data_IF_961787047982
#
_entry.id   IF_961787047982
#
_cell.length_a   1.000
_cell.length_b   1.000
_cell.length_c   1.000
_cell.angle_alpha   90.00
_cell.angle_beta   90.00
_cell.angle_gamma   90.00
#
_symmetry.space_group_name_H-M   'P 1'
#
loop_
_entity.id
_entity.type
_entity.pdbx_description
1 polymer ?
#
# COMPACT_ATOMS: atom_id res chain seq x y z
N UNK A 1 26.29 -10.14 -0.76
CA UNK A 1 25.78 -11.16 0.64
C UNK A 1 24.81 -10.91 0.74
N UNK A 2 23.88 -11.41 1.57
CA UNK A 2 23.02 -11.52 2.32
C UNK A 2 22.72 -11.85 3.36
N UNK A 3 22.28 -11.13 4.79
CA UNK A 3 22.37 -11.54 5.75
C UNK A 3 20.94 -11.36 5.97
N UNK A 4 20.66 -12.75 7.18
CA UNK A 4 19.53 -13.01 7.67
C UNK A 4 18.68 -11.91 8.89
N UNK A 5 17.81 -11.46 8.84
CA UNK A 5 17.57 -10.57 9.66
C UNK A 5 15.47 -11.25 10.57
N UNK A 6 15.71 -11.28 11.75
CA UNK A 6 14.34 -11.38 12.36
C UNK A 6 13.16 -10.88 11.56
N UNK A 7 12.29 -11.35 11.50
CA UNK A 7 11.19 -10.65 11.13
C UNK A 7 10.80 -9.18 12.09
N UNK A 8 10.62 -9.61 13.36
CA UNK A 8 10.19 -8.35 14.30
C UNK A 8 11.48 -7.20 14.11
N UNK A 9 12.72 -7.51 13.62
CA UNK A 9 13.92 -6.70 13.84
C UNK A 9 13.52 -5.69 12.27
N UNK A 10 13.08 -5.89 11.64
CA UNK A 10 12.89 -5.45 9.91
C UNK A 10 12.05 -4.11 10.19
N UNK A 11 11.30 -3.53 10.80
CA UNK A 11 10.76 -2.07 11.40
C UNK A 11 12.27 -1.35 11.72
N UNK A 12 13.14 -1.89 13.05
CA UNK A 12 13.83 -0.60 13.26
C UNK A 12 15.19 -0.78 12.82
N UNK A 13 15.49 -1.91 12.25
CA UNK A 13 17.03 -2.20 10.96
C UNK A 13 16.76 -0.71 9.57
N UNK A 14 15.33 -0.48 9.35
CA UNK A 14 14.96 0.10 8.47
C UNK A 14 14.80 1.48 8.76
N UNK A 15 14.44 1.78 10.11
CA UNK A 15 14.03 3.34 10.82
C UNK A 15 16.06 3.84 10.68
N UNK A 16 16.68 2.69 11.28
CA UNK A 16 18.14 3.07 11.87
C UNK A 16 18.87 3.33 10.37
N UNK A 17 18.53 2.85 9.71
CA UNK A 17 19.40 2.81 8.12
C UNK A 17 18.95 4.30 7.44
N UNK A 18 17.54 4.64 7.67
CA UNK A 18 16.97 5.93 7.25
C UNK A 18 17.54 7.16 7.94
N UNK A 19 17.44 7.13 8.94
CA UNK A 19 18.76 7.65 9.68
C UNK A 19 20.12 8.28 9.46
N UNK A 20 20.70 6.89 9.05
CA UNK A 20 22.34 7.21 8.73
C UNK A 20 22.16 7.69 7.23
N UNK A 21 21.17 7.60 6.35
CA UNK A 21 21.27 8.11 5.37
C UNK A 21 21.21 6.80 4.14
N UNK A 22 20.92 5.82 4.72
CA UNK A 22 20.76 4.61 3.99
C UNK A 22 19.41 4.10 3.25
N UNK A 23 19.05 4.64 2.89
CA UNK A 23 17.07 4.26 2.81
C UNK A 23 17.27 2.64 2.57
N UNK A 24 16.20 2.07 3.08
CA UNK A 24 16.48 0.58 2.34
C UNK A 24 14.90 0.25 1.82
N UNK A 25 15.34 -0.56 0.49
CA UNK A 25 14.07 -0.82 -0.18
C UNK A 25 13.25 -1.61 0.24
N UNK A 26 12.15 -1.47 0.65
CA UNK A 26 11.05 -2.80 1.21
C UNK A 26 10.71 -3.61 0.26
N UNK A 27 10.96 -4.93 -0.20
CA UNK A 27 10.61 -5.80 -1.33
C UNK A 27 9.81 -6.59 -0.55
N UNK A 28 9.82 -6.77 0.46
CA UNK A 28 8.39 -7.49 1.28
C UNK A 28 6.96 -7.46 0.83
N UNK A 29 6.82 -8.47 -0.09
CA UNK A 29 5.30 -8.94 -0.41
C UNK A 29 4.39 -8.65 0.39
N UNK A 30 3.20 -9.26 -0.44
CA UNK A 30 2.21 -9.67 0.66
C UNK A 30 2.10 -10.98 0.85
N UNK A 31 2.02 -11.88 2.41
CA UNK A 31 1.41 -13.11 1.81
C UNK A 31 0.15 -13.66 1.80
N UNK A 32 0.36 -14.21 -0.05
CA UNK A 32 -1.31 -14.76 -0.20
C UNK A 32 -2.25 -15.03 0.90
N UNK A 33 -2.96 -15.07 1.51
CA UNK A 33 -4.33 -15.56 2.34
C UNK A 33 -5.03 -16.45 1.30
N UNK A 34 -6.24 -16.79 1.90
CA UNK A 34 -7.21 -17.32 1.63
C UNK A 34 -7.96 -16.14 0.97
N UNK A 35 -8.34 -16.59 -0.58
CA UNK A 35 -9.39 -15.77 -1.74
C UNK A 35 -10.22 -15.86 -1.38
N UNK A 36 -10.72 -14.75 -0.72
CA UNK A 36 -12.64 -14.49 -1.04
C UNK A 36 -13.00 -13.78 -2.24
N UNK A 37 -13.96 -14.10 -3.00
CA UNK A 37 -14.87 -13.46 -3.99
C UNK A 37 -15.34 -12.22 -3.41
N UNK A 38 -14.81 -11.35 -3.66
CA UNK A 38 -15.43 -9.82 -3.58
C UNK A 38 -15.43 -8.95 -4.72
N UNK A 39 -16.67 -8.13 -5.09
CA UNK A 39 -16.65 -7.04 -6.15
C UNK A 39 -17.12 -6.20 -5.55
N UNK A 40 -17.16 -5.01 -6.57
CA UNK A 40 -17.88 -3.74 -6.17
C UNK A 40 -19.05 -3.67 -6.61
N UNK A 41 -20.10 -3.80 -6.26
CA UNK A 41 -21.55 -2.89 -6.44
C UNK A 41 -21.66 -1.73 -7.23
N UNK A 42 -21.82 -1.40 -8.46
CA UNK A 42 -21.72 0.18 -9.10
C UNK A 42 -22.77 0.06 -9.21
N UNK A 43 -23.84 -0.16 -8.72
CA UNK A 43 -25.39 0.60 -9.07
C UNK A 43 -25.58 1.92 -8.84
N UNK A 44 -25.95 2.86 -10.03
CA UNK A 44 -26.32 4.09 -10.09
C UNK A 44 -25.25 4.92 -10.03
N UNK A 45 -23.85 4.12 -9.75
CA UNK A 45 -22.83 5.25 -9.59
C UNK A 45 -21.58 4.76 -10.36
N UNK A 46 -20.42 5.85 -10.18
CA UNK A 46 -19.04 4.91 -10.27
C UNK A 46 -18.17 5.67 -10.04
N UNK A 47 -17.16 5.43 -9.80
CA UNK A 47 -15.44 5.78 -9.31
C UNK A 47 -15.18 7.02 -9.93
N UNK A 48 -14.94 8.36 -9.30
CA UNK A 48 -14.49 9.61 -10.52
C UNK A 48 -13.18 9.48 -10.65
N UNK A 49 -12.90 9.94 -12.05
CA UNK A 49 -11.47 9.52 -12.09
C UNK A 49 -10.68 10.02 -11.72
N UNK A 50 -9.99 10.79 -10.55
CA UNK A 50 -9.11 10.64 -9.45
C UNK A 50 -9.15 10.01 -8.35
N UNK A 51 -10.23 9.54 -7.65
CA UNK A 51 -10.23 7.68 -7.53
C UNK A 51 -9.93 6.28 -8.00
N UNK A 52 -10.44 6.61 -9.03
CA UNK A 52 -9.59 5.49 -9.97
C UNK A 52 -8.22 5.37 -10.20
N UNK A 53 -7.67 6.94 -10.32
CA UNK A 53 -6.29 7.03 -10.55
C UNK A 53 -5.24 6.55 -8.86
N UNK A 54 -5.94 7.06 -7.94
CA UNK A 54 -5.63 6.70 -6.49
C UNK A 54 -5.31 5.24 -6.72
N UNK A 55 -6.34 4.08 -6.85
CA UNK A 55 -6.29 3.14 -6.50
C UNK A 55 -5.60 2.41 -7.91
N UNK A 56 -5.25 2.68 -8.69
CA UNK A 56 -4.02 1.87 -9.69
C UNK A 56 -2.90 2.49 -9.25
N UNK A 57 -2.27 3.57 -8.68
CA UNK A 57 -1.35 4.07 -8.48
C UNK A 57 -1.16 3.14 -7.14
N UNK A 58 -2.25 3.37 -6.48
CA UNK A 58 -1.46 1.96 -4.84
C UNK A 58 -1.43 0.98 -6.01
N UNK A 59 -2.08 0.02 -6.59
CA UNK A 59 -1.77 -1.26 -7.10
C UNK A 59 -0.73 -1.76 -7.39
N UNK A 60 0.02 -0.65 -8.43
CA UNK A 60 0.91 -0.53 -8.92
C UNK A 60 2.46 -0.58 -7.80
N UNK A 61 1.82 0.44 -7.21
CA UNK A 61 3.25 0.30 -5.89
C UNK A 61 3.04 -0.82 -4.93
N UNK A 62 2.17 -1.49 -5.00
CA UNK A 62 2.09 -2.63 -4.01
C UNK A 62 1.65 -2.32 -2.57
N UNK A 63 2.26 -0.96 -2.15
CA UNK A 63 2.23 -0.33 -0.08
C UNK A 63 2.05 0.64 -0.75
N UNK A 64 1.52 2.10 0.12
CA UNK A 64 1.70 2.76 0.41
C UNK A 64 0.71 3.81 1.14
N UNK A 65 0.80 5.69 0.50
CA UNK A 65 -0.13 6.20 1.27
C UNK A 65 -1.13 7.09 0.16
N UNK A 66 -2.23 6.85 0.09
CA UNK A 66 -3.14 7.61 -0.68
C UNK A 66 -3.65 9.03 0.17
N UNK A 67 -3.37 10.05 0.09
CA UNK A 67 -3.72 11.29 -0.04
C UNK A 67 -5.14 11.92 -0.14
N UNK A 68 -6.14 12.42 -0.19
CA UNK A 68 -7.41 12.91 -0.60
C UNK A 68 -7.94 13.94 0.66
N UNK A 69 -8.77 14.86 -0.60
CA UNK A 69 -9.53 15.92 1.05
C UNK A 69 -10.90 15.67 1.51
N UNK A 70 -10.96 16.56 2.57
CA UNK A 70 -12.54 15.71 2.96
C UNK A 70 -13.46 15.85 1.93
N UNK A 71 -14.20 14.96 1.92
CA UNK A 71 -15.66 15.32 1.22
C UNK A 71 -14.92 14.54 -0.40
N UNK A 72 -14.08 14.19 -0.79
CA UNK A 72 -13.33 13.70 -1.87
C UNK A 72 -13.82 12.30 -1.97
N UNK A 73 -14.32 11.26 -1.13
CA UNK A 73 -14.72 10.02 -1.36
C UNK A 73 -13.37 8.80 -1.24
N UNK A 74 -12.97 9.16 -0.11
CA UNK A 74 -11.64 8.56 0.56
C UNK A 74 -12.34 6.73 1.01
N UNK A 75 -13.18 6.80 1.89
CA UNK A 75 -13.98 5.79 1.82
C UNK A 75 -14.41 4.58 0.81
N UNK A 76 -14.57 4.96 -0.49
CA UNK A 76 -14.74 4.60 -1.70
C UNK A 76 -13.32 3.76 -2.32
N UNK A 77 -12.26 4.77 -1.83
CA UNK A 77 -10.61 4.36 -2.35
C UNK A 77 -10.07 3.47 -1.32
N UNK A 78 -10.40 3.19 0.09
CA UNK A 78 -9.45 2.14 1.04
C UNK A 78 -10.57 1.01 0.93
#
# INVERSE_FOLDING_TARGET
DTVAVHPSERGQIKQTLLKLGWPAEDLAGYVDGEAHSIDLAQDGWSLRPYQKQAVDNFWHGGSGVVVLPCGAGKTLVG
#
